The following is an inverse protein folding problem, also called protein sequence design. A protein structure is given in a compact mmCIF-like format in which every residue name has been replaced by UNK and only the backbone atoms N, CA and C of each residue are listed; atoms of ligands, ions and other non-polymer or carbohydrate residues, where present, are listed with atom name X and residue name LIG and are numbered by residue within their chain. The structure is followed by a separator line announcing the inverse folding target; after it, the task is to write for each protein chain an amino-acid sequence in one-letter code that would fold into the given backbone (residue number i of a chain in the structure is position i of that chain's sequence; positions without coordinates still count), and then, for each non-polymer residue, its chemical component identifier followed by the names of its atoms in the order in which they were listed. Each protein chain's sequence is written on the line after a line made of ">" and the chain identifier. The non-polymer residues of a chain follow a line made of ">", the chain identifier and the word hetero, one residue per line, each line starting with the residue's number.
data_IF_685811631459
#
_entry.id   IF_685811631459
#
_cell.length_a   1.000
_cell.length_b   1.000
_cell.length_c   1.000
_cell.angle_alpha   90.00
_cell.angle_beta   90.00
_cell.angle_gamma   90.00
#
_symmetry.space_group_name_H-M   'P 1'
#
loop_
_entity.id
_entity.type
_entity.pdbx_description
1 polymer ?
#
# COMPACT_ATOMS: atom_id res chain seq x y z
N UNK A 1 90.92 0.88 -94.28
CA UNK A 1 91.33 1.00 -92.81
C UNK A 1 90.95 2.30 -91.88
N UNK A 2 89.72 2.52 -92.85
CA UNK A 2 89.07 3.87 -92.10
C UNK A 2 87.21 3.38 -91.35
N UNK A 3 86.72 2.65 -92.18
CA UNK A 3 85.46 2.43 -91.90
C UNK A 3 85.22 1.88 -90.43
N UNK A 4 86.28 0.95 -89.51
CA UNK A 4 86.44 0.49 -88.26
C UNK A 4 85.87 1.14 -87.01
N UNK A 5 87.18 2.25 -87.54
CA UNK A 5 86.91 3.37 -86.41
C UNK A 5 85.95 4.63 -85.89
N UNK A 6 84.85 4.95 -86.89
CA UNK A 6 84.08 5.60 -87.09
C UNK A 6 82.34 4.90 -85.44
N UNK A 7 82.51 3.59 -85.89
CA UNK A 7 81.55 2.48 -84.93
C UNK A 7 82.16 2.54 -83.78
N UNK A 8 83.38 2.49 -83.32
CA UNK A 8 83.86 2.55 -82.10
C UNK A 8 83.84 3.45 -81.00
N UNK A 9 83.95 4.62 -81.77
CA UNK A 9 83.46 6.25 -80.93
C UNK A 9 81.86 6.45 -80.77
N UNK A 10 81.33 5.99 -81.66
CA UNK A 10 79.64 6.14 -81.69
C UNK A 10 78.42 5.52 -80.35
N UNK A 11 79.32 4.17 -80.09
CA UNK A 11 78.84 3.59 -79.20
C UNK A 11 79.56 3.75 -77.52
N UNK A 12 80.19 4.58 -77.62
CA UNK A 12 80.87 5.14 -76.37
C UNK A 12 80.10 6.46 -76.03
N UNK A 13 79.85 7.10 -76.91
CA UNK A 13 79.26 8.53 -76.74
C UNK A 13 78.07 8.27 -76.72
N UNK A 14 77.23 7.44 -77.53
CA UNK A 14 75.53 6.67 -76.77
C UNK A 14 75.66 6.37 -75.43
N UNK A 15 76.49 5.42 -75.16
CA UNK A 15 76.21 5.00 -73.65
C UNK A 15 76.77 6.37 -72.21
N UNK A 16 77.45 7.14 -72.97
CA UNK A 16 77.89 8.56 -71.80
C UNK A 16 76.43 9.43 -71.80
N UNK A 17 76.00 9.59 -73.23
CA UNK A 17 74.82 10.19 -73.32
C UNK A 17 73.69 9.69 -72.29
N UNK A 18 73.90 8.19 -72.33
CA UNK A 18 72.38 7.80 -71.67
C UNK A 18 72.41 7.62 -70.00
N UNK A 19 73.79 7.40 -69.54
CA UNK A 19 74.34 7.44 -68.62
C UNK A 19 73.99 8.93 -67.56
N UNK A 20 74.31 9.82 -68.48
CA UNK A 20 73.96 11.52 -67.92
C UNK A 20 72.69 11.46 -68.01
N UNK A 21 71.51 11.18 -68.87
CA UNK A 21 70.40 11.14 -68.86
C UNK A 21 69.51 10.06 -67.70
N UNK A 22 70.07 9.20 -67.38
CA UNK A 22 69.69 8.39 -66.28
C UNK A 22 69.64 9.15 -64.58
N UNK A 23 71.29 9.84 -64.58
CA UNK A 23 71.78 10.29 -63.56
C UNK A 23 71.08 11.75 -63.14
N UNK A 24 70.42 12.41 -64.40
CA UNK A 24 69.83 13.56 -64.22
C UNK A 24 68.13 13.47 -64.04
N UNK A 25 67.60 12.50 -64.36
CA UNK A 25 66.63 12.19 -63.85
C UNK A 25 66.21 11.47 -62.88
N UNK A 26 67.28 10.88 -61.80
CA UNK A 26 67.78 10.97 -60.61
C UNK A 26 67.53 11.50 -59.25
N UNK A 27 67.58 13.06 -59.64
CA UNK A 27 67.56 14.22 -58.81
C UNK A 27 66.36 15.27 -58.95
N UNK A 28 65.58 14.72 -59.93
CA UNK A 28 64.21 15.56 -59.21
C UNK A 28 62.74 14.68 -58.56
N UNK A 29 63.32 14.17 -57.74
CA UNK A 29 62.45 13.18 -56.74
C UNK A 29 62.40 14.61 -55.69
N UNK A 30 62.43 15.83 -55.88
CA UNK A 30 61.73 17.42 -54.97
C UNK A 30 60.34 16.62 -54.65
N UNK A 31 59.92 15.92 -53.99
CA UNK A 31 58.65 15.98 -53.24
C UNK A 31 58.42 17.45 -52.87
N UNK A 32 57.17 17.86 -53.58
CA UNK A 32 56.64 19.29 -53.05
C UNK A 32 56.16 18.83 -51.87
N UNK A 33 56.77 18.85 -50.93
CA UNK A 33 56.52 19.09 -49.59
C UNK A 33 55.37 19.78 -49.29
N UNK A 34 54.05 20.27 -50.05
CA UNK A 34 53.27 21.11 -49.37
C UNK A 34 53.15 20.53 -47.95
N UNK A 35 52.90 21.39 -47.45
CA UNK A 35 52.95 22.07 -45.79
C UNK A 35 51.54 21.70 -45.50
N UNK A 36 50.99 20.53 -45.57
CA UNK A 36 49.72 20.56 -44.95
C UNK A 36 49.50 20.73 -43.77
N UNK A 37 48.91 21.66 -43.08
CA UNK A 37 48.41 22.38 -42.23
C UNK A 37 48.34 21.49 -41.15
N UNK A 38 48.98 20.74 -40.35
CA UNK A 38 48.67 19.14 -39.76
C UNK A 38 47.65 20.14 -38.25
N UNK A 39 47.36 20.82 -38.47
CA UNK A 39 46.90 21.35 -37.26
C UNK A 39 45.19 21.28 -37.26
N UNK A 40 44.26 21.15 -38.41
CA UNK A 40 42.99 20.54 -37.88
C UNK A 40 42.77 19.87 -36.99
N UNK A 41 41.96 20.39 -35.75
CA UNK A 41 41.97 20.45 -34.49
C UNK A 41 40.36 20.12 -34.49
N UNK A 42 39.98 18.46 -34.34
CA UNK A 42 38.96 17.86 -34.33
C UNK A 42 37.83 18.39 -32.79
N UNK A 43 38.95 18.84 -31.76
CA UNK A 43 38.61 19.38 -30.70
C UNK A 43 37.86 21.07 -30.79
N UNK A 44 37.93 21.53 -32.05
CA UNK A 44 37.46 23.11 -32.47
C UNK A 44 35.86 22.59 -33.38
N UNK A 45 35.91 21.58 -33.64
CA UNK A 45 34.41 20.99 -34.37
C UNK A 45 33.53 20.80 -33.26
N UNK A 46 33.64 20.33 -31.91
CA UNK A 46 32.70 20.23 -30.90
C UNK A 46 32.36 18.23 -31.08
N UNK A 47 33.28 17.59 -31.72
CA UNK A 47 33.32 15.99 -31.74
C UNK A 47 34.76 16.10 -32.00
N UNK A 48 35.27 15.99 -30.47
CA UNK A 48 36.79 15.48 -30.46
C UNK A 48 36.76 13.96 -30.29
N UNK A 49 37.46 13.63 -31.28
CA UNK A 49 37.97 12.06 -31.05
C UNK A 49 38.88 11.54 -30.48
N UNK A 50 37.90 11.54 -29.14
CA UNK A 50 38.31 10.66 -27.89
C UNK A 50 37.80 9.18 -27.68
N UNK A 51 38.18 7.98 -26.59
CA UNK A 51 38.11 7.21 -26.43
C UNK A 51 37.86 5.95 -27.59
N UNK A 52 36.68 5.60 -27.83
CA UNK A 52 36.96 4.67 -29.26
C UNK A 52 36.98 5.27 -30.48
N UNK A 53 36.43 6.00 -30.58
CA UNK A 53 36.48 6.92 -31.90
C UNK A 53 38.40 7.49 -32.26
N UNK A 54 38.75 7.30 -31.34
CA UNK A 54 40.36 8.38 -31.53
C UNK A 54 41.07 6.98 -32.80
N UNK A 55 40.78 6.08 -32.62
CA UNK A 55 41.08 5.20 -33.83
C UNK A 55 40.55 4.41 -34.90
N UNK A 56 39.78 5.52 -35.14
CA UNK A 56 38.26 5.22 -36.22
C UNK A 56 39.57 5.61 -37.63
N UNK A 57 38.83 5.12 -38.53
CA UNK A 57 39.85 5.68 -39.55
C UNK A 57 38.98 6.64 -40.25
N UNK A 58 39.24 7.74 -41.14
CA UNK A 58 39.10 8.78 -41.36
C UNK A 58 37.68 8.50 -42.80
N UNK A 59 38.29 7.58 -43.02
CA UNK A 59 37.27 7.18 -44.71
C UNK A 59 35.67 6.75 -43.63
N UNK A 60 35.54 6.91 -42.72
CA UNK A 60 34.16 5.90 -41.60
C UNK A 60 33.24 7.08 -41.41
N UNK A 61 33.60 8.31 -41.21
CA UNK A 61 32.91 9.67 -40.96
C UNK A 61 32.87 10.36 -42.44
N UNK A 62 33.93 10.73 -42.94
CA UNK A 62 33.99 11.04 -44.41
C UNK A 62 33.88 10.52 -45.49
N UNK A 63 33.52 9.84 -45.37
CA UNK A 63 32.34 9.28 -46.70
C UNK A 63 32.70 10.14 -47.95
N UNK A 64 33.56 9.74 -48.88
CA UNK A 64 34.05 10.14 -50.32
C UNK A 64 34.27 11.56 -50.02
N UNK A 65 35.26 11.59 -49.08
CA UNK A 65 36.22 13.25 -48.86
C UNK A 65 35.26 13.94 -48.42
N UNK A 66 34.37 13.76 -48.08
CA UNK A 66 33.72 14.74 -47.97
C UNK A 66 33.87 15.35 -45.97
N UNK A 67 34.07 16.40 -45.55
CA UNK A 67 34.97 16.80 -44.72
C UNK A 67 34.03 17.79 -43.90
N UNK A 68 33.04 18.07 -44.00
CA UNK A 68 31.80 19.17 -43.62
C UNK A 68 30.54 18.38 -43.37
N UNK A 69 30.00 18.93 -42.38
CA UNK A 69 28.23 18.45 -41.98
C UNK A 69 28.19 17.91 -41.60
N UNK A 70 29.16 17.10 -40.90
CA UNK A 70 29.26 15.18 -40.32
C UNK A 70 28.38 16.02 -39.01
N UNK A 71 27.40 15.07 -38.79
CA UNK A 71 26.73 15.36 -37.70
C UNK A 71 27.39 14.67 -36.41
N UNK A 72 27.36 15.18 -34.94
CA UNK A 72 28.10 14.58 -34.09
C UNK A 72 27.13 14.25 -32.77
N UNK A 73 26.25 13.94 -33.25
CA UNK A 73 24.87 13.27 -32.74
C UNK A 73 24.85 12.26 -32.48
N UNK A 74 25.20 11.55 -31.36
CA UNK A 74 25.60 9.83 -31.21
C UNK A 74 24.66 8.95 -32.26
N UNK A 75 23.61 8.96 -32.46
CA UNK A 75 21.93 8.87 -32.84
C UNK A 75 22.42 8.44 -34.81
N UNK A 76 22.73 10.09 -34.58
CA UNK A 76 22.89 9.98 -36.31
C UNK A 76 24.07 8.96 -36.86
N UNK A 77 25.35 8.81 -36.30
CA UNK A 77 25.87 7.29 -36.38
C UNK A 77 25.45 5.75 -36.08
N UNK A 78 25.01 5.93 -34.95
CA UNK A 78 24.87 4.51 -34.41
C UNK A 78 22.94 4.42 -34.29
N UNK A 79 22.63 4.26 -35.37
CA UNK A 79 21.70 3.95 -35.86
C UNK A 79 21.53 3.55 -36.86
N UNK A 80 20.38 2.08 -37.24
CA UNK A 80 20.28 1.25 -38.41
C UNK A 80 20.56 1.98 -39.52
N UNK A 81 19.97 2.99 -39.68
CA UNK A 81 19.88 3.97 -41.01
C UNK A 81 20.45 5.24 -40.94
N UNK A 82 21.87 5.08 -41.03
CA UNK A 82 23.03 5.98 -40.95
C UNK A 82 23.97 5.60 -41.89
N UNK A 83 24.41 6.06 -42.81
CA UNK A 83 25.30 5.89 -43.51
C UNK A 83 26.72 5.92 -42.95
N UNK A 84 27.43 5.95 -42.03
CA UNK A 84 28.03 6.30 -41.64
C UNK A 84 28.35 4.54 -40.62
N UNK A 85 29.10 3.79 -40.99
CA UNK A 85 29.53 2.65 -40.65
C UNK A 85 29.65 2.53 -39.01
N UNK A 86 28.81 2.40 -38.11
CA UNK A 86 28.95 2.22 -36.43
C UNK A 86 28.17 1.42 -35.66
N UNK A 87 28.22 0.57 -35.09
CA UNK A 87 27.60 -0.66 -34.41
C UNK A 87 26.50 0.42 -34.09
N UNK A 88 25.03 -0.23 -34.22
CA UNK A 88 23.80 0.66 -33.52
C UNK A 88 23.10 0.11 -32.96
N UNK A 89 22.23 0.97 -32.11
CA UNK A 89 21.85 0.62 -31.28
C UNK A 89 21.19 -0.54 -30.97
N UNK A 90 21.20 -1.52 -30.14
CA UNK A 90 20.50 -3.06 -30.09
C UNK A 90 19.10 -2.86 -29.90
N UNK A 91 18.15 -3.38 -30.69
CA UNK A 91 16.73 -3.53 -30.53
C UNK A 91 16.60 -3.39 -28.97
N UNK A 92 17.07 -4.26 -28.68
CA UNK A 92 16.84 -4.85 -26.83
C UNK A 92 17.43 -4.10 -25.80
N UNK A 93 17.79 -2.71 -26.28
CA UNK A 93 17.94 -1.26 -25.37
C UNK A 93 16.72 -0.69 -25.02
N UNK A 94 17.29 -0.12 -23.68
CA UNK A 94 15.73 0.91 -22.98
C UNK A 94 15.53 1.68 -23.60
N UNK A 95 14.33 2.24 -24.03
CA UNK A 95 13.73 3.49 -24.83
C UNK A 95 14.21 4.50 -23.89
N UNK A 96 15.00 5.27 -24.05
CA UNK A 96 15.23 6.65 -23.78
C UNK A 96 14.83 8.12 -24.39
N UNK A 97 15.47 9.48 -24.14
CA UNK A 97 15.68 10.45 -24.43
C UNK A 97 16.72 10.44 -25.28
N UNK A 98 17.56 9.62 -25.93
CA UNK A 98 18.25 10.03 -26.56
C UNK A 98 19.97 10.24 -26.21
N UNK A 99 19.62 10.91 -25.17
CA UNK A 99 20.54 11.85 -24.68
C UNK A 99 21.39 10.32 -23.82
N UNK A 100 22.43 10.10 -24.82
CA UNK A 100 23.59 9.02 -24.21
C UNK A 100 24.53 8.59 -23.67
N UNK A 101 24.72 9.97 -23.26
CA UNK A 101 25.90 10.57 -22.37
C UNK A 101 25.38 10.41 -20.76
N UNK A 102 24.05 10.63 -20.62
CA UNK A 102 23.60 10.10 -19.56
C UNK A 102 23.82 8.58 -19.00
N UNK A 103 24.19 7.71 -20.14
CA UNK A 103 24.16 6.87 -19.21
C UNK A 103 25.89 5.99 -20.04
N UNK A 104 26.08 6.34 -21.19
CA UNK A 104 27.43 5.76 -21.53
C UNK A 104 28.18 7.18 -21.82
N UNK A 105 29.74 6.37 -21.99
CA UNK A 105 30.61 7.66 -22.39
C UNK A 105 31.27 6.83 -23.98
N UNK A 106 32.20 8.10 -24.07
CA UNK A 106 32.76 7.25 -25.52
C UNK A 106 33.88 5.60 -25.15
N UNK A 107 34.86 5.70 -23.96
CA UNK A 107 35.62 4.93 -23.61
C UNK A 107 34.63 3.90 -23.01
N UNK A 108 33.40 3.78 -22.77
CA UNK A 108 32.52 2.51 -22.02
C UNK A 108 31.44 2.82 -22.75
N UNK A 109 30.89 1.42 -23.68
CA UNK A 109 29.26 1.88 -24.44
C UNK A 109 28.56 -0.12 -23.42
N UNK A 110 29.41 -0.13 -22.14
CA UNK A 110 28.89 -1.42 -21.41
C UNK A 110 27.33 -0.84 -20.60
N UNK A 111 26.90 -2.39 -20.26
CA UNK A 111 25.74 -1.91 -19.88
C UNK A 111 25.81 -1.90 -18.31
N UNK A 112 24.52 -0.71 -18.57
CA UNK A 112 24.55 0.24 -16.86
C UNK A 112 23.53 -0.37 -15.72
N UNK A 113 24.09 -0.40 -14.89
CA UNK A 113 23.12 -1.29 -13.49
C UNK A 113 22.16 -0.13 -12.91
N UNK A 114 22.01 1.40 -13.40
CA UNK A 114 21.15 2.50 -12.86
C UNK A 114 21.26 3.47 -14.43
N UNK A 115 19.95 3.83 -13.85
CA UNK A 115 19.47 4.95 -14.61
C UNK A 115 18.92 6.08 -14.30
N UNK A 116 19.04 7.04 -14.74
CA UNK A 116 17.75 8.49 -14.10
C UNK A 116 16.71 8.23 -14.68
N UNK A 117 15.57 8.57 -14.12
CA UNK A 117 14.42 7.94 -14.30
C UNK A 117 13.90 9.49 -15.29
N UNK A 118 14.70 10.39 -15.45
CA UNK A 118 14.20 11.41 -16.22
C UNK A 118 14.81 10.87 -17.74
N UNK A 119 15.79 10.08 -18.09
CA UNK A 119 16.24 9.71 -18.89
C UNK A 119 16.09 8.65 -19.95
N UNK A 120 15.17 8.21 -19.39
CA UNK A 120 14.23 6.82 -20.06
C UNK A 120 12.71 7.01 -19.50
N UNK A 121 12.48 6.10 -21.06
CA UNK A 121 10.88 6.50 -21.26
C UNK A 121 9.97 4.57 -21.43
N UNK A 122 9.08 5.04 -20.78
CA UNK A 122 7.76 4.11 -20.75
C UNK A 122 7.20 4.25 -19.43
N UNK A 123 6.03 3.10 -19.47
CA UNK A 123 5.51 2.70 -17.82
C UNK A 123 6.55 1.93 -17.11
N UNK A 124 6.26 2.08 -16.06
CA UNK A 124 7.34 1.42 -14.69
C UNK A 124 7.13 -0.34 -15.14
N UNK A 125 6.15 -0.84 -15.54
CA UNK A 125 5.57 -2.32 -15.66
C UNK A 125 6.48 -2.46 -16.89
N UNK A 126 6.65 -2.00 -17.78
CA UNK A 126 7.57 -2.52 -18.65
C UNK A 126 8.83 -2.37 -18.47
N UNK A 127 9.56 -1.63 -17.65
CA UNK A 127 10.99 -2.44 -17.61
C UNK A 127 10.64 -2.94 -16.17
N UNK A 128 10.42 -2.70 -15.18
CA UNK A 128 10.30 -3.13 -13.70
C UNK A 128 9.08 -4.67 -13.75
N UNK A 129 9.70 -5.44 -14.52
CA UNK A 129 9.31 -6.87 -15.17
C UNK A 129 10.03 -8.11 -14.39
N UNK A 130 10.79 -7.64 -13.81
CA UNK A 130 11.95 -8.80 -13.10
C UNK A 130 12.62 -9.42 -14.35
N UNK A 131 13.22 -9.32 -15.11
CA UNK A 131 13.75 -9.22 -16.68
C UNK A 131 15.03 -7.57 -16.74
N UNK A 132 14.10 -7.08 -17.17
CA UNK A 132 15.04 -5.96 -17.37
C UNK A 132 15.63 -5.30 -16.00
N UNK A 133 14.21 -4.76 -14.98
CA UNK A 133 14.64 -4.49 -13.85
C UNK A 133 14.03 -4.94 -12.97
N UNK A 134 14.25 -5.05 -11.48
CA UNK A 134 13.41 -5.26 -10.28
C UNK A 134 12.04 -5.25 -10.47
N UNK A 135 11.10 -6.30 -10.89
CA UNK A 135 9.59 -6.14 -10.65
C UNK A 135 8.82 -6.16 -9.11
N UNK A 136 7.85 -6.28 -9.20
CA UNK A 136 6.77 -6.37 -7.90
C UNK A 136 7.31 -7.74 -7.19
N UNK A 137 7.71 -8.06 -6.30
CA UNK A 137 8.07 -9.22 -5.48
C UNK A 137 7.05 -10.47 -5.16
N UNK A 138 7.15 -11.37 -4.70
CA UNK A 138 6.31 -12.09 -4.68
C UNK A 138 5.02 -11.92 -3.07
N UNK A 139 5.24 -11.03 -2.44
CA UNK A 139 4.67 -10.23 -1.39
C UNK A 139 3.72 -8.83 -1.59
N UNK A 140 4.07 -8.94 -2.88
CA UNK A 140 3.31 -7.07 -3.50
C UNK A 140 1.68 -7.28 -3.21
N UNK A 141 1.35 -6.59 -3.03
CA UNK A 141 -0.05 -6.45 -3.02
C UNK A 141 -0.65 -6.67 -4.36
N UNK A 142 -1.46 -7.58 -5.18
CA UNK A 142 -2.11 -7.50 -6.19
C UNK A 142 -2.93 -6.25 -6.90
N UNK A 143 -1.92 -5.69 -7.68
CA UNK A 143 -2.53 -4.62 -8.58
C UNK A 143 -2.27 -4.25 -9.87
N UNK A 144 -3.17 -3.74 -10.68
CA UNK A 144 -2.53 -2.81 -12.15
C UNK A 144 -2.25 -2.09 -12.62
N UNK A 145 -2.70 -0.98 -10.65
CA UNK A 145 -2.65 -0.03 -10.78
C UNK A 145 -1.24 0.67 -11.17
N UNK A 146 -0.75 1.61 -11.87
CA UNK A 146 0.42 2.24 -12.19
C UNK A 146 1.11 2.49 -10.85
N UNK A 147 2.56 2.42 -10.78
CA UNK A 147 3.65 2.37 -9.41
C UNK A 147 3.67 4.07 -8.48
N UNK A 148 3.38 4.98 -9.26
CA UNK A 148 3.03 6.38 -9.05
C UNK A 148 1.88 6.51 -8.01
N UNK A 149 1.24 5.45 -7.40
CA UNK A 149 -0.28 5.40 -7.03
C UNK A 149 0.22 5.15 -5.70
N UNK A 150 1.18 4.05 -5.65
CA UNK A 150 2.00 3.88 -4.22
C UNK A 150 2.72 4.34 -3.98
N UNK A 151 4.02 4.35 -4.79
CA UNK A 151 5.41 4.72 -4.44
C UNK A 151 5.78 6.13 -5.38
N UNK A 152 6.56 6.71 -4.51
CA UNK A 152 7.15 8.20 -4.98
C UNK A 152 8.43 7.15 -5.69
N UNK A 153 8.06 8.42 -7.18
CA UNK A 153 9.26 8.20 -8.46
C UNK A 153 10.74 8.66 -7.69
N UNK A 154 10.90 9.56 -7.06
CA UNK A 154 12.26 10.16 -6.39
C UNK A 154 12.91 9.33 -5.58
N UNK A 155 12.19 8.33 -4.33
CA UNK A 155 12.60 8.08 -3.51
C UNK A 155 11.54 6.39 -3.65
N UNK A 156 12.66 5.35 -3.98
CA UNK A 156 11.33 3.95 -4.16
C UNK A 156 11.25 3.64 -2.76
N UNK A 157 10.22 4.13 -1.61
CA UNK A 157 10.39 3.21 -0.61
C UNK A 157 8.81 2.57 -0.41
N UNK A 158 8.48 1.85 0.46
CA UNK A 158 7.50 0.65 1.02
C UNK A 158 6.38 1.89 0.74
N UNK A 159 5.24 1.34 0.04
CA UNK A 159 3.74 2.66 0.50
C UNK A 159 3.58 2.43 1.49
N UNK A 160 3.22 3.96 2.07
CA UNK A 160 2.75 4.31 3.17
C UNK A 160 1.48 5.09 3.51
N UNK A 161 0.99 5.46 2.32
CA UNK A 161 -0.28 5.40 2.12
C UNK A 161 -1.47 4.37 1.39
N UNK A 162 -2.44 4.90 2.07
CA UNK A 162 -3.59 4.10 1.40
C UNK A 162 -3.95 4.49 -0.22
N UNK A 163 -3.96 3.75 -1.19
CA UNK A 163 -4.49 4.27 -2.78
C UNK A 163 -5.88 3.85 -2.76
N UNK A 164 -7.05 4.78 -2.97
CA UNK A 164 -8.11 4.15 -2.80
C UNK A 164 -9.39 4.72 -4.13
N UNK A 165 -10.00 3.95 -4.57
CA UNK A 165 -10.42 2.62 -4.12
C UNK A 165 -9.59 1.11 -4.77
N UNK A 166 -8.89 0.74 -3.92
CA UNK A 166 -8.15 -0.31 -4.13
C UNK A 166 -8.75 -1.46 -4.68
N UNK A 167 -9.48 -1.69 -3.13
CA UNK A 167 -10.14 -3.40 -2.51
C UNK A 167 -10.92 -3.06 -1.85
N UNK A 168 -12.11 -3.89 -1.06
CA UNK A 168 -12.71 -3.37 -0.14
C UNK A 168 -11.65 -3.78 1.08
N UNK A 169 -11.94 -3.55 2.43
CA UNK A 169 -11.00 -3.36 3.60
C UNK A 169 -10.41 -4.60 4.10
N UNK A 170 -11.53 -5.48 4.00
CA UNK A 170 -11.36 -6.89 4.28
C UNK A 170 -10.19 -7.84 3.63
N UNK A 171 -10.27 -7.44 2.46
CA UNK A 171 -9.26 -8.00 1.25
C UNK A 171 -7.96 -7.80 1.53
N UNK A 172 -7.25 -7.03 2.56
CA UNK A 172 -6.19 -6.72 2.70
C UNK A 172 -5.94 -7.05 4.21
N UNK A 173 -7.00 -6.48 5.31
CA UNK A 173 -6.68 -6.29 6.53
C UNK A 173 -7.57 -7.85 7.38
N UNK A 174 -6.87 -8.71 6.58
CA UNK A 174 -7.65 -10.23 6.50
C UNK A 174 -6.55 -11.31 7.54
N UNK A 175 -5.45 -10.51 8.47
CA UNK A 175 -4.87 -11.09 9.28
C UNK A 175 -3.39 -11.77 8.81
N UNK A 176 -3.17 -11.46 7.39
CA UNK A 176 -2.27 -11.94 7.07
C UNK A 176 -1.61 -10.83 5.77
N UNK A 177 -2.44 -10.44 5.25
CA UNK A 177 -1.58 -9.24 4.22
C UNK A 177 -1.14 -8.01 4.88
N UNK A 178 -2.30 -7.93 6.39
CA UNK A 178 -2.35 -6.56 6.90
C UNK A 178 -2.87 -7.10 8.05
N UNK A 179 -2.57 -5.98 9.26
CA UNK A 179 -3.70 -6.38 10.64
C UNK A 179 -5.08 -6.40 10.24
N UNK A 180 -5.96 -7.48 10.41
CA UNK A 180 -7.46 -7.69 9.94
C UNK A 180 -7.86 -7.89 11.88
N UNK A 181 -8.95 -7.54 11.95
CA UNK A 181 -10.04 -7.82 13.11
C UNK A 181 -9.33 -8.21 14.54
N UNK A 182 -9.06 -8.42 15.42
CA UNK A 182 -8.61 -8.93 16.64
C UNK A 182 -9.85 -9.75 17.42
N UNK A 183 -9.28 -10.86 17.82
CA UNK A 183 -10.71 -11.49 18.33
C UNK A 183 -11.02 -11.36 19.22
N UNK A 184 -11.19 -9.93 19.93
CA UNK A 184 -12.01 -9.05 20.95
C UNK A 184 -12.85 -7.98 20.01
N UNK A 185 -12.95 -7.91 18.60
CA UNK A 185 -13.33 -7.03 17.74
C UNK A 185 -15.01 -7.57 17.80
N UNK A 186 -15.94 -6.65 18.01
CA UNK A 186 -17.45 -6.57 18.33
C UNK A 186 -18.04 -7.47 16.78
N UNK A 187 -19.26 -7.95 16.95
CA UNK A 187 -19.79 -8.51 15.60
C UNK A 187 -20.33 -7.76 14.78
N UNK A 188 -19.75 -7.25 13.45
CA UNK A 188 -19.99 -6.15 12.65
C UNK A 188 -20.76 -6.50 11.24
N UNK A 189 -20.88 -5.13 10.51
CA UNK A 189 -21.15 -5.67 8.69
C UNK A 189 -19.48 -5.48 8.22
N UNK A 190 -19.40 -5.90 7.07
CA UNK A 190 -18.03 -5.25 6.58
C UNK A 190 -17.89 -3.66 5.98
N UNK A 191 -18.61 -2.78 6.32
CA UNK A 191 -18.58 -1.36 6.43
C UNK A 191 -18.10 -1.22 7.48
N UNK A 192 -16.64 -0.79 7.28
CA UNK A 192 -15.59 -0.40 8.54
C UNK A 192 -15.58 1.05 8.91
N UNK A 193 -16.45 1.73 7.93
CA UNK A 193 -16.74 3.70 7.88
C UNK A 193 -17.56 4.05 8.89
N UNK A 194 -18.35 3.01 9.37
CA UNK A 194 -19.48 3.25 10.14
C UNK A 194 -18.93 3.68 11.51
N UNK A 195 -18.08 2.69 11.79
CA UNK A 195 -17.44 2.83 13.21
C UNK A 195 -15.94 3.76 13.08
N UNK A 196 -14.98 3.17 12.00
CA UNK A 196 -13.37 3.28 11.29
C UNK A 196 -13.19 5.06 10.67
N UNK A 197 -12.32 5.63 11.34
CA UNK A 197 -11.90 6.98 10.36
C UNK A 197 -10.69 6.07 9.47
N UNK A 198 -11.00 6.69 8.08
CA UNK A 198 -9.38 6.30 7.60
C UNK A 198 -7.96 6.89 7.92
N UNK A 199 -8.22 8.04 8.29
CA UNK A 199 -7.01 9.04 8.59
C UNK A 199 -6.84 8.75 9.53
N UNK A 200 -7.64 7.86 11.05
CA UNK A 200 -7.41 7.70 12.31
C UNK A 200 -7.85 6.69 12.72
N UNK A 201 -7.24 5.70 12.25
CA UNK A 201 -7.41 4.24 12.70
C UNK A 201 -6.99 4.14 13.99
N UNK A 202 -8.47 4.00 15.02
CA UNK A 202 -8.26 3.70 16.65
C UNK A 202 -9.36 2.88 16.82
N UNK A 203 -9.39 2.05 18.27
CA UNK A 203 -10.42 1.39 18.99
C UNK A 203 -11.28 2.62 19.15
N UNK A 204 -12.95 2.17 18.51
CA UNK A 204 -13.97 2.98 18.98
C UNK A 204 -14.57 2.62 20.60
N UNK A 205 -14.96 3.25 20.94
CA UNK A 205 -15.59 3.65 22.38
C UNK A 205 -16.98 3.28 22.44
N UNK A 206 -17.22 3.70 21.64
CA UNK A 206 -18.97 3.83 21.27
C UNK A 206 -18.86 3.27 20.29
N UNK A 207 -20.52 2.60 20.08
CA UNK A 207 -20.75 1.70 18.56
C UNK A 207 -22.36 2.95 18.45
N UNK A 208 -23.14 2.12 17.45
CA UNK A 208 -24.45 2.06 16.80
C UNK A 208 -24.90 0.78 17.32
N UNK A 209 -26.03 0.42 17.76
CA UNK A 209 -26.52 -0.56 17.87
C UNK A 209 -27.11 -1.25 16.70
N UNK A 210 -27.10 -0.48 15.15
CA UNK A 210 -27.67 -0.86 14.33
C UNK A 210 -26.86 -1.51 13.74
N UNK A 211 -25.76 -1.28 13.68
CA UNK A 211 -24.41 -1.36 13.24
C UNK A 211 -23.61 -3.17 13.58
N UNK A 212 -23.85 -3.19 14.48
CA UNK A 212 -23.48 -4.42 15.43
C UNK A 212 -24.24 -5.68 15.45
N UNK A 213 -23.82 -6.75 15.18
CA UNK A 213 -24.63 -7.81 15.19
C UNK A 213 -23.96 -8.97 16.46
N UNK A 214 -25.71 -9.90 17.09
CA UNK A 214 -25.57 -10.65 18.07
C UNK A 214 -26.67 -10.29 19.16
N UNK A 215 -26.81 -10.94 19.98
CA UNK A 215 -27.26 -10.81 21.53
C UNK A 215 -26.79 -9.70 22.34
N UNK A 216 -27.12 -9.27 23.40
CA UNK A 216 -27.02 -8.57 24.21
C UNK A 216 -25.66 -9.13 24.82
N UNK A 217 -26.22 -10.05 25.31
CA UNK A 217 -25.00 -10.88 25.89
C UNK A 217 -23.97 -11.32 25.46
N UNK A 218 -23.62 -11.39 24.24
CA UNK A 218 -22.49 -11.85 23.14
C UNK A 218 -21.05 -11.03 23.28
N UNK A 219 -21.67 -9.60 23.75
CA UNK A 219 -21.45 -8.60 23.75
C UNK A 219 -20.55 -8.33 25.25
N UNK A 220 -21.40 -7.81 25.65
CA UNK A 220 -21.88 -7.10 27.20
C UNK A 220 -21.27 -8.69 28.07
N UNK A 221 -20.35 -9.17 28.30
CA UNK A 221 -19.51 -10.30 28.79
C UNK A 221 -19.04 -9.97 30.33
N UNK A 222 -18.67 -8.57 30.21
CA UNK A 222 -17.06 -8.17 30.76
C UNK A 222 -15.91 -8.21 30.21
N UNK A 223 -15.86 -8.84 28.82
CA UNK A 223 -14.82 -8.90 28.38
C UNK A 223 -14.77 -7.75 27.34
N UNK A 224 -15.75 -8.26 26.39
CA UNK A 224 -16.06 -6.95 25.15
C UNK A 224 -16.69 -5.96 25.58
N UNK A 225 -17.81 -5.39 26.10
CA UNK A 225 -18.21 -4.77 26.46
C UNK A 225 -18.51 -5.11 28.57
N UNK A 226 -18.88 -4.04 29.05
CA UNK A 226 -19.52 -4.13 30.37
C UNK A 226 -20.87 -4.56 30.21
N UNK A 227 -20.71 -6.11 31.06
CA UNK A 227 -22.06 -6.66 31.60
C UNK A 227 -22.78 -5.93 32.58
N UNK A 228 -23.65 -7.48 33.00
CA UNK A 228 -24.72 -6.72 34.48
C UNK A 228 -23.68 -6.60 35.13
N UNK A 229 -24.04 -5.32 36.09
CA UNK A 229 -23.34 -5.38 37.43
C UNK A 229 -24.11 -6.21 38.49
N UNK A 230 -23.01 -6.21 39.90
CA UNK A 230 -23.05 -7.03 40.92
C UNK A 230 -24.78 -7.01 41.46
N UNK A 231 -25.56 -5.70 41.73
CA UNK A 231 -26.62 -5.28 41.83
C UNK A 231 -27.50 -5.73 41.29
N UNK A 232 -27.64 -6.23 39.72
CA UNK A 232 -28.39 -6.66 38.94
C UNK A 232 -29.42 -7.61 39.47
N UNK A 233 -30.62 -7.68 39.02
CA UNK A 233 -31.48 -8.97 39.33
C UNK A 233 -31.35 -10.03 38.70
N UNK A 234 -30.93 -11.40 39.48
CA UNK A 234 -30.60 -12.65 38.93
C UNK A 234 -31.23 -12.81 38.09
N UNK A 235 -31.32 -13.03 36.79
CA UNK A 235 -31.44 -13.05 35.02
C UNK A 235 -30.77 -14.09 34.53
N UNK A 236 -31.20 -15.13 33.54
CA UNK A 236 -30.22 -15.24 32.36
C UNK A 236 -31.57 -14.91 31.26
N UNK A 237 -32.26 -13.80 31.26
CA UNK A 237 -32.53 -13.46 29.98
C UNK A 237 -32.24 -12.49 29.29
N UNK A 238 -32.50 -12.29 27.94
CA UNK A 238 -31.48 -11.37 26.78
C UNK A 238 -32.03 -10.02 27.67
N UNK A 239 -31.23 -8.84 27.21
CA UNK A 239 -31.45 -7.53 27.44
C UNK A 239 -32.92 -6.92 27.25
N UNK A 240 -33.02 -7.06 26.13
CA UNK A 240 -34.22 -6.32 25.38
C UNK A 240 -35.76 -6.43 25.76
N UNK A 241 -35.76 -7.72 26.68
CA UNK A 241 -37.03 -8.25 27.59
C UNK A 241 -37.30 -7.43 28.69
N UNK A 242 -36.17 -6.53 29.10
CA UNK A 242 -36.28 -5.55 30.13
C UNK A 242 -36.20 -3.78 29.60
N UNK A 243 -34.85 -4.32 28.88
CA UNK A 243 -34.45 -2.91 28.09
C UNK A 243 -34.49 -2.39 27.56
N UNK A 244 -34.50 -1.22 27.05
CA UNK A 244 -34.70 -0.31 25.72
C UNK A 244 -32.95 -0.28 24.97
N UNK A 245 -32.69 -0.10 23.67
CA UNK A 245 -31.44 -0.05 23.26
C UNK A 245 -31.63 1.42 22.86
N UNK A 246 -31.94 1.95 23.19
CA UNK A 246 -32.67 3.49 22.72
C UNK A 246 -32.02 4.58 23.81
N UNK A 247 -32.39 4.27 25.03
CA UNK A 247 -32.14 4.83 26.56
C UNK A 247 -31.87 3.37 27.65
N UNK A 248 -30.91 3.46 27.87
CA UNK A 248 -30.42 2.16 28.71
C UNK A 248 -30.88 3.16 30.10
N UNK A 249 -31.94 2.74 30.76
CA UNK A 249 -32.21 2.63 32.33
C UNK A 249 -32.85 1.87 33.14
N UNK A 250 -32.91 1.81 34.01
CA UNK A 250 -33.22 1.11 35.03
C UNK A 250 -34.93 0.13 34.28
N UNK A 251 -34.68 -1.03 34.47
CA UNK A 251 -36.14 -1.56 33.59
C UNK A 251 -37.23 -0.82 35.13
N UNK A 252 -38.01 -0.76 34.47
CA UNK A 252 -39.93 -0.32 35.25
C UNK A 252 -40.94 -1.43 35.22
N UNK A 253 -40.59 -2.86 34.01
CA UNK A 253 -41.54 -3.81 33.95
C UNK A 253 -41.50 -4.76 34.03
N UNK A 254 -42.50 -5.70 34.91
CA UNK A 254 -42.46 -7.05 35.73
C UNK A 254 -42.47 -7.95 34.34
N UNK A 255 -41.77 -8.97 34.09
CA UNK A 255 -41.78 -9.77 33.15
C UNK A 255 -41.87 -11.09 33.89
N UNK A 256 -42.92 -12.13 33.32
CA UNK A 256 -43.26 -13.29 34.21
C UNK A 256 -43.38 -14.18 33.31
N UNK A 257 -43.05 -15.65 33.63
CA UNK A 257 -43.01 -16.22 34.96
C UNK A 257 -41.23 -16.15 35.12
N UNK A 258 -40.50 -14.99 35.64
CA UNK A 258 -39.08 -14.82 35.62
C UNK A 258 -38.71 -15.58 36.92
N UNK A 259 -39.46 -15.41 37.86
CA UNK A 259 -39.19 -15.94 39.67
C UNK A 259 -39.99 -15.73 40.29
N UNK A 260 -40.46 -16.23 41.53
CA UNK A 260 -41.09 -16.09 42.68
C UNK A 260 -41.47 -14.57 42.94
N UNK A 261 -42.00 -14.18 43.24
CA UNK A 261 -41.89 -12.58 44.31
C UNK A 261 -41.09 -12.50 44.90
N UNK A 262 -41.07 -12.93 45.83
CA UNK A 262 -40.05 -13.02 47.06
C UNK A 262 -39.19 -12.87 46.88
N UNK A 263 -38.65 -13.78 45.66
CA UNK A 263 -36.76 -13.82 45.30
C UNK A 263 -36.30 -12.48 44.78
N UNK A 264 -37.07 -11.84 44.28
CA UNK A 264 -37.08 -10.37 44.22
C UNK A 264 -37.26 -9.50 45.46
N UNK A 265 -38.39 -9.00 46.15
CA UNK A 265 -39.10 -8.56 46.81
C UNK A 265 -38.42 -9.06 47.93
N UNK A 266 -37.31 -9.09 48.22
CA UNK A 266 -36.60 -9.52 49.57
C UNK A 266 -36.18 -8.18 50.47
N UNK A 267 -36.06 -6.95 49.79
CA UNK A 267 -35.34 -5.60 50.84
C UNK A 267 -34.06 -5.44 50.56
N UNK A 268 -33.41 -6.44 49.95
CA UNK A 268 -32.47 -5.87 49.04
C UNK A 268 -32.32 -5.68 47.36
N UNK A 269 -32.89 -6.29 46.52
CA UNK A 269 -33.10 -6.43 45.34
C UNK A 269 -33.84 -5.18 45.13
N UNK A 270 -35.33 -5.54 45.99
CA UNK A 270 -36.56 -4.98 45.80
C UNK A 270 -37.17 -4.73 46.83
N UNK A 271 -38.26 -3.70 47.63
CA UNK A 271 -38.84 -3.56 48.57
C UNK A 271 -39.83 -4.76 48.63
N UNK A 272 -39.35 -5.19 49.91
CA UNK A 272 -39.87 -7.15 50.42
C UNK A 272 -41.09 -6.22 51.20
N UNK A 273 -41.69 -7.59 52.01
CA UNK A 273 -42.89 -7.36 52.91
C UNK A 273 -42.35 -6.55 54.10
N UNK A 274 -43.03 -5.45 54.26
CA UNK A 274 -42.88 -4.47 55.14
C UNK A 274 -43.01 -5.58 57.15
N UNK A 275 -42.51 -4.78 57.96
CA UNK A 275 -42.88 -5.38 59.52
C UNK A 275 -44.18 -5.52 59.72
N UNK A 276 -45.24 -4.62 59.27
CA UNK A 276 -46.48 -4.88 59.80
C UNK A 276 -47.23 -5.66 58.76
N UNK A 277 -46.83 -6.39 57.66
CA UNK A 277 -47.05 -7.03 56.69
C UNK A 277 -47.78 -8.61 57.64
N UNK A 278 -48.60 -8.93 57.66
CA UNK A 278 -49.64 -10.49 58.08
C UNK A 278 -48.48 -11.46 57.35
N UNK A 279 -48.67 -12.60 58.80
CA UNK A 279 -48.08 -14.28 58.24
C UNK A 279 -48.73 -14.56 57.51
N UNK A 280 -48.41 -14.79 56.42
CA UNK A 280 -49.05 -15.58 55.22
C UNK A 280 -48.16 -16.40 54.47
N UNK A 281 -48.45 -17.14 53.45
CA UNK A 281 -48.16 -18.24 52.36
C UNK A 281 -46.96 -17.36 51.51
N UNK A 282 -46.27 -17.70 50.63
CA UNK A 282 -45.31 -17.13 49.37
C UNK A 282 -45.99 -17.00 48.27
N UNK A 283 -47.59 -17.35 48.25
CA UNK A 283 -48.37 -16.76 47.43
C UNK A 283 -49.03 -15.48 47.37
N UNK A 284 -48.28 -14.55 46.61
CA UNK A 284 -48.74 -13.51 46.50
C UNK A 284 -49.83 -12.95 46.13
N UNK A 285 -50.57 -13.52 44.93
CA UNK A 285 -51.64 -13.25 44.08
C UNK A 285 -52.93 -13.48 45.22
N UNK A 286 -52.89 -14.44 46.36
CA UNK A 286 -54.02 -14.05 46.81
C UNK A 286 -54.48 -12.97 47.68
N UNK A 287 -53.63 -12.19 47.65
CA UNK A 287 -53.74 -10.59 48.08
C UNK A 287 -53.37 -9.95 47.26
N UNK A 288 -52.67 -9.77 46.86
CA UNK A 288 -51.75 -8.69 45.86
C UNK A 288 -52.20 -9.11 44.18
N UNK A 289 -53.16 -7.56 43.91
CA UNK A 289 -52.72 -7.06 42.15
C UNK A 289 -51.81 -7.28 41.81
N UNK A 290 -51.41 -7.56 40.77
CA UNK A 290 -50.08 -7.63 39.98
C UNK A 290 -49.75 -6.01 39.09
N UNK A 291 -50.88 -5.67 38.85
CA UNK A 291 -50.95 -4.51 37.95
C UNK A 291 -51.38 -3.27 39.08
N UNK A 292 -51.60 -3.77 40.30
CA UNK A 292 -52.29 -2.33 41.20
C UNK A 292 -51.83 -2.62 42.53
N UNK A 293 -50.65 -2.79 42.90
CA UNK A 293 -49.51 -3.18 44.33
C UNK A 293 -50.17 -2.44 44.97
N UNK A 294 -51.26 -2.73 46.37
CA UNK A 294 -51.90 -1.63 47.40
C UNK A 294 -51.55 -2.85 48.71
N UNK A 295 -51.54 -2.08 49.38
CA UNK A 295 -51.79 -2.54 50.67
C UNK A 295 -53.57 -2.88 51.04
N UNK A 296 -53.65 -4.54 51.33
CA UNK A 296 -55.20 -4.99 51.36
C UNK A 296 -55.08 -4.60 52.78
N UNK A 297 -56.74 -4.33 53.06
CA UNK A 297 -57.63 -4.03 53.85
C UNK A 297 -58.24 -4.95 54.43
N UNK A 298 -58.30 -5.98 53.64
CA UNK A 298 -58.91 -7.30 54.24
C UNK A 298 -58.29 -8.20 53.82
N UNK A 299 -58.36 -9.25 54.71
CA UNK A 299 -57.39 -10.49 54.00
C UNK A 299 -58.66 -12.18 54.67
N UNK A 300 -58.63 -12.96 53.35
CA UNK A 300 -59.02 -14.34 54.27
C UNK A 300 -58.50 -15.12 55.70
N UNK A 301 -59.32 -15.52 55.69
CA UNK A 301 -58.32 -15.79 57.28
C UNK A 301 -58.03 -17.69 56.98
N UNK A 302 -58.59 -17.67 56.01
CA UNK A 302 -58.21 -19.11 55.62
C UNK A 302 -56.28 -19.28 54.75
N UNK A 303 -56.29 -17.61 54.51
CA UNK A 303 -55.08 -16.98 53.38
C UNK A 303 -53.59 -16.68 54.75
N UNK A 304 -53.98 -16.63 55.75
CA UNK A 304 -53.18 -16.17 56.82
C UNK A 304 -52.76 -17.34 57.98
N UNK A 305 -51.94 -17.15 58.64
CA UNK A 305 -51.04 -17.67 59.73
C UNK A 305 -50.98 -17.07 60.75
N UNK A 306 -51.37 -18.10 62.19
CA UNK A 306 -50.88 -17.21 63.62
C UNK A 306 -52.45 -17.39 64.06
N UNK A 307 -52.02 -17.18 65.38
CA UNK A 307 -53.34 -16.72 66.26
C UNK A 307 -54.21 -15.90 66.30
N UNK A 308 -55.69 -15.34 66.44
CA UNK A 308 -56.13 -14.44 66.49
C UNK A 308 -55.39 -13.30 67.20
N UNK A 309 -54.69 -13.44 68.35
CA UNK A 309 -54.38 -12.39 69.47
C UNK A 309 -53.05 -12.07 68.67
N UNK A 310 -51.87 -12.88 68.30
CA UNK A 310 -50.77 -12.80 66.88
C UNK A 310 -51.15 -11.75 65.84
N UNK A 311 -52.51 -11.37 65.43
CA UNK A 311 -52.96 -10.30 64.15
C UNK A 311 -53.73 -9.46 64.79
N UNK A 312 -54.42 -9.26 65.60
CA UNK A 312 -55.46 -8.48 66.31
C UNK A 312 -54.63 -7.89 67.54
N UNK A 313 -53.91 -7.32 67.45
CA UNK A 313 -52.69 -6.51 69.06
C UNK A 313 -53.02 -5.04 68.24
N UNK A 314 -53.77 -4.54 67.51
CA UNK A 314 -53.83 -3.10 67.24
C UNK A 314 -52.92 -2.43 66.58
N UNK A 315 -51.49 -3.07 66.01
CA UNK A 315 -50.69 -2.52 65.33
C UNK A 315 -50.58 -3.48 63.70
N UNK A 316 -51.09 -4.63 63.98
CA UNK A 316 -51.32 -5.21 62.60
C UNK A 316 -52.72 -5.24 62.18
N UNK A 317 -53.65 -5.37 62.81
CA UNK A 317 -55.14 -5.69 62.50
C UNK A 317 -55.47 -5.03 64.33
N UNK A 318 -57.17 -4.60 63.51
CA UNK A 318 -57.88 -3.83 64.83
C UNK A 318 -57.92 -4.72 66.11
N UNK A 319 -57.18 -4.28 66.92
CA UNK A 319 -57.29 -5.53 68.45
C UNK A 319 -58.70 -5.48 69.24
N UNK A 320 -58.56 -6.67 69.74
CA UNK A 320 -59.55 -6.97 71.08
C UNK A 320 -60.33 -5.34 71.50
N UNK A 321 -61.43 -5.25 71.23
CA UNK A 321 -62.16 -3.61 72.08
C UNK A 321 -61.89 -4.46 74.09
N UNK A 322 -61.78 -3.10 74.34
CA UNK A 322 -61.72 -3.51 76.21
C UNK A 322 -62.88 -4.23 76.08
N UNK A 323 -64.08 -4.46 76.19
CA UNK A 323 -65.61 -4.97 76.20
C UNK A 323 -65.43 -6.28 75.50
N UNK A 324 -64.88 -6.85 75.10
CA UNK A 324 -64.82 -8.25 74.24
C UNK A 324 -64.49 -9.33 75.71
#
# INVERSE_FOLDING_TARGET
>A
MIIKNIIFQKKSFLSLVVLAFVLFMAHISQSFAVSYDRTFDHFSTGFPLVGAHRNTECSTCHLYGVFKGIPTNCSSCHSKSSRISATSMSSAHIKTTELCSSCHTSNSWTSVSRVDHNQVKGTCTSCHNGSTATGKNTNHIPTNSNCDVCHSETAWTPATQHAEPLAACFTCHNGTTATGRSARHVSTSTTCESCHSKNAWAPVTRVDHNEVRGSCTTCHNGVIAAGKKANHVPTSAECDICHSNRAWTPASNHVEPLAACFTCHNGTIAKGRGTRHVNTSTVCETCHSKNAWAPVIRVDHNEVRGSCTTCHNGVIATGKKANH
#
